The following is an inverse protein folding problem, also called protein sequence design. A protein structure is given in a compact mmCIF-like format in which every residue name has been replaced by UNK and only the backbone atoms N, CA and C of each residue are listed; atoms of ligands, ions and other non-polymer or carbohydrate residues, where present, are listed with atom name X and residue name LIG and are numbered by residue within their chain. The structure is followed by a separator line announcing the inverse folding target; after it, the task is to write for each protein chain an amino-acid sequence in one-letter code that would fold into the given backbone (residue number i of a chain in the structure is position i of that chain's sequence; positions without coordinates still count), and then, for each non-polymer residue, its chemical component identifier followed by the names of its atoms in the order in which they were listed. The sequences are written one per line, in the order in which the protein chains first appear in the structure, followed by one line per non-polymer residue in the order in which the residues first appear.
data_IF_570618376446
#
_entry.id   IF_570618376446
#
_cell.length_a   1.000
_cell.length_b   1.000
_cell.length_c   1.000
_cell.angle_alpha   90.00
_cell.angle_beta   90.00
_cell.angle_gamma   90.00
#
_symmetry.space_group_name_H-M   'P 1'
#
loop_
_entity.id
_entity.type
_entity.pdbx_description
1 polymer ?
#
# COMPACT_ATOMS: atom_id res chain seq x y z
N UNK A 1 -23.86 24.91 -29.55
CA UNK A 1 -23.97 25.06 -28.44
C UNK A 1 -22.97 24.43 -27.61
N UNK A 2 -22.36 24.42 -26.92
CA UNK A 2 -21.26 24.71 -26.61
C UNK A 2 -21.37 23.55 -25.16
N UNK A 3 -21.59 22.26 -25.04
CA UNK A 3 -21.62 21.88 -23.81
C UNK A 3 -20.14 21.77 -22.92
N UNK A 4 -19.63 22.54 -22.59
CA UNK A 4 -18.78 23.07 -22.22
C UNK A 4 -18.82 21.88 -20.62
N UNK A 5 -18.30 20.73 -21.13
CA UNK A 5 -17.81 19.76 -20.19
C UNK A 5 -17.16 20.58 -18.59
N UNK A 6 -18.39 20.73 -17.58
CA UNK A 6 -17.82 20.88 -16.64
C UNK A 6 -17.20 19.65 -15.97
N UNK A 7 -16.20 19.39 -16.36
CA UNK A 7 -15.00 18.13 -15.91
C UNK A 7 -15.12 18.51 -14.42
N UNK A 8 -15.48 17.38 -13.61
CA UNK A 8 -15.15 18.02 -11.99
C UNK A 8 -14.14 17.19 -12.68
N UNK A 9 -12.62 18.35 -11.99
CA UNK A 9 -11.45 17.55 -11.92
C UNK A 9 -11.34 16.82 -10.75
N UNK A 10 -10.68 15.36 -11.33
CA UNK A 10 -10.50 14.54 -10.11
C UNK A 10 -8.90 14.95 -8.96
N UNK A 11 -9.17 14.36 -7.72
CA UNK A 11 -8.29 15.00 -7.25
C UNK A 11 -7.92 13.52 -6.25
N UNK A 12 -6.51 13.27 -5.60
CA UNK A 12 -6.46 12.04 -4.39
C UNK A 12 -6.34 12.99 -3.18
N UNK A 13 -6.80 12.40 -1.88
CA UNK A 13 -6.28 12.29 -0.69
C UNK A 13 -5.68 11.74 -0.33
N UNK A 14 -4.26 11.74 -0.38
CA UNK A 14 -3.60 11.07 0.35
C UNK A 14 -3.55 10.77 2.10
N UNK A 15 -3.91 9.79 3.11
CA UNK A 15 -3.96 9.90 3.99
C UNK A 15 -2.75 8.81 4.69
N UNK A 16 -2.16 9.75 5.89
CA UNK A 16 -0.95 9.61 6.23
C UNK A 16 -0.97 9.56 7.79
N UNK A 17 -0.50 8.69 8.47
CA UNK A 17 -0.25 8.27 9.73
C UNK A 17 0.14 7.15 10.42
N UNK A 18 0.34 6.71 11.99
CA UNK A 18 0.63 5.64 12.37
C UNK A 18 -0.25 4.54 12.19
N UNK A 19 -0.11 3.64 12.69
CA UNK A 19 -0.79 2.60 12.62
C UNK A 19 -2.40 2.76 13.71
N UNK A 20 -3.41 2.84 13.45
CA UNK A 20 -4.43 3.16 14.57
C UNK A 20 -4.45 4.23 14.66
N UNK A 21 -4.28 5.02 13.87
CA UNK A 21 -4.53 7.13 14.17
C UNK A 21 -5.82 7.16 13.93
N UNK A 22 -6.71 6.15 12.74
CA UNK A 22 -8.08 6.31 12.61
C UNK A 22 -7.86 6.78 10.67
N UNK A 23 -7.28 6.33 10.38
CA UNK A 23 -7.02 6.91 8.55
C UNK A 23 -8.20 6.22 8.08
N UNK A 24 -8.33 4.82 8.10
CA UNK A 24 -9.24 4.01 7.57
C UNK A 24 -11.17 4.57 7.60
N UNK A 25 -11.21 5.03 9.10
CA UNK A 25 -12.44 5.46 9.91
C UNK A 25 -12.27 7.03 9.35
N UNK A 26 -11.43 7.73 9.10
CA UNK A 26 -11.48 8.97 8.86
C UNK A 26 -12.08 9.00 7.05
N UNK A 27 -11.43 8.17 6.13
CA UNK A 27 -11.30 7.98 4.98
C UNK A 27 -13.17 7.54 4.56
N UNK A 28 -13.63 6.30 5.25
CA UNK A 28 -14.69 5.88 5.34
C UNK A 28 -15.78 7.42 4.71
N UNK A 29 -15.54 7.88 6.53
CA UNK A 29 -16.09 9.16 6.64
C UNK A 29 -16.62 10.05 5.16
N UNK A 30 -15.26 10.46 5.22
CA UNK A 30 -14.71 11.70 4.34
C UNK A 30 -15.63 10.76 2.58
N UNK A 31 -15.51 9.68 2.40
CA UNK A 31 -16.06 9.16 1.00
C UNK A 31 -17.46 8.99 1.39
N UNK A 32 -18.24 8.82 2.26
CA UNK A 32 -19.35 8.97 2.43
C UNK A 32 -19.85 10.68 1.97
N UNK A 33 -19.20 11.21 2.93
CA UNK A 33 -19.62 12.82 2.94
C UNK A 33 -19.38 13.22 1.26
N UNK A 34 -18.80 12.92 1.00
CA UNK A 34 -18.28 13.60 -0.79
C UNK A 34 -19.05 12.38 -1.70
N UNK A 35 -19.77 11.61 -1.59
CA UNK A 35 -20.49 10.86 -2.29
C UNK A 35 -22.06 11.12 -1.96
N UNK A 36 -22.36 11.72 -1.09
CA UNK A 36 -23.94 12.93 -0.46
C UNK A 36 -23.65 14.00 -1.53
N UNK A 37 -22.70 14.84 -1.95
CA UNK A 37 -22.31 15.72 -2.36
C UNK A 37 -22.44 15.25 -3.82
N UNK A 38 -22.76 13.79 -4.16
CA UNK A 38 -23.04 13.66 -5.63
C UNK A 38 -21.88 13.54 -6.49
N UNK A 39 -20.31 13.26 -5.72
CA UNK A 39 -19.21 12.90 -5.93
C UNK A 39 -19.10 11.56 -6.48
N UNK A 40 -18.16 11.46 -7.43
CA UNK A 40 -17.21 9.64 -7.39
C UNK A 40 -16.27 9.93 -6.69
N UNK A 41 -16.48 9.06 -6.03
CA UNK A 41 -15.12 8.61 -4.49
C UNK A 41 -15.03 7.06 -4.37
N UNK A 42 -13.67 6.76 -4.92
CA UNK A 42 -13.17 5.67 -4.58
C UNK A 42 -12.46 5.41 -3.30
N UNK A 43 -12.48 5.04 -2.50
CA UNK A 43 -11.47 4.02 -1.25
C UNK A 43 -10.23 2.93 -1.30
N UNK A 44 -9.28 3.74 -1.41
CA UNK A 44 -8.08 1.89 -0.86
C UNK A 44 -8.31 1.90 0.25
N UNK A 45 -8.18 1.11 1.22
CA UNK A 45 -8.47 0.93 2.45
C UNK A 45 -8.87 -0.83 2.35
N UNK A 46 -7.98 -1.38 3.34
CA UNK A 46 -8.82 -2.89 3.84
C UNK A 46 -7.80 -4.02 3.17
N UNK A 47 -8.35 -5.15 3.90
CA UNK A 47 -7.31 -6.19 3.61
C UNK A 47 -7.66 -6.52 1.99
N UNK A 48 -8.96 -6.37 1.57
CA UNK A 48 -9.43 -6.82 -0.14
C UNK A 48 -7.96 -5.68 -0.70
N UNK A 49 -7.72 -4.53 -0.64
CA UNK A 49 -7.09 -3.95 -1.71
C UNK A 49 -5.51 -4.29 -1.36
N UNK A 50 -4.79 -4.34 0.10
CA UNK A 50 -3.92 -5.16 0.58
C UNK A 50 -3.58 -6.28 -0.21
N UNK A 51 -4.69 -7.39 -0.33
CA UNK A 51 -3.76 -8.73 -1.18
C UNK A 51 -4.11 -8.58 -2.56
N UNK A 52 -4.77 -7.78 -3.40
CA UNK A 52 -4.83 -7.68 -4.45
C UNK A 52 -3.89 -6.83 -5.11
N UNK A 53 -3.36 -5.57 -4.33
CA UNK A 53 -2.55 -4.93 -5.13
C UNK A 53 -1.09 -5.63 -4.25
N UNK A 54 -1.08 -6.49 -3.42
CA UNK A 54 0.38 -7.64 -2.41
C UNK A 54 1.20 -6.20 -1.65
N UNK A 55 0.43 -5.46 -1.08
CA UNK A 55 1.22 -4.36 -0.35
C UNK A 55 0.59 -4.59 1.22
N UNK A 56 1.01 -3.91 2.37
CA UNK A 56 0.65 -4.40 3.46
C UNK A 56 1.95 -5.00 4.37
N UNK A 57 2.69 -5.84 3.48
CA UNK A 57 4.05 -6.98 4.10
C UNK A 57 4.84 -6.14 3.98
N UNK A 58 5.78 -4.95 3.44
CA UNK A 58 6.74 -4.71 3.73
C UNK A 58 7.52 -4.28 5.10
N UNK A 59 8.89 -4.83 4.71
CA UNK A 59 9.47 -4.69 6.01
C UNK A 59 10.51 -4.29 5.62
N UNK A 60 11.33 -3.44 4.73
CA UNK A 60 12.01 -2.35 4.44
C UNK A 60 11.50 -0.97 3.96
N UNK A 61 12.72 -0.06 4.26
CA UNK A 61 12.04 1.46 3.53
C UNK A 61 11.83 1.12 1.73
N UNK A 62 13.02 0.43 1.06
CA UNK A 62 12.66 0.15 -0.30
C UNK A 62 10.96 -0.44 -0.68
N UNK A 63 10.93 -1.36 0.09
CA UNK A 63 9.17 -1.92 -0.34
C UNK A 63 8.39 -1.10 0.18
N UNK A 64 8.09 -0.17 1.32
CA UNK A 64 7.71 0.32 1.23
C UNK A 64 6.89 1.74 0.56
N UNK A 65 8.40 2.25 0.14
CA UNK A 65 8.52 2.98 -1.16
C UNK A 65 7.72 2.53 -2.28
N UNK A 66 8.19 1.22 -2.61
CA UNK A 66 7.45 0.81 -3.66
C UNK A 66 5.62 0.51 -3.63
N UNK A 67 5.70 0.31 -2.28
CA UNK A 67 3.97 0.03 -2.28
C UNK A 67 3.04 1.49 -2.48
N UNK A 68 3.79 2.75 -1.80
CA UNK A 68 3.48 3.66 -2.31
C UNK A 68 3.80 3.94 -3.44
N UNK A 69 4.50 3.85 -4.38
CA UNK A 69 4.54 3.94 -5.71
C UNK A 69 3.61 3.20 -6.73
N UNK A 70 3.47 1.80 -5.97
CA UNK A 70 2.16 1.50 -6.95
C UNK A 70 0.87 2.27 -6.50
N UNK A 71 0.15 2.34 -5.37
CA UNK A 71 -0.84 2.96 -4.72
C UNK A 71 -0.70 4.63 -5.24
N UNK A 72 0.21 4.89 -5.66
CA UNK A 72 0.73 6.66 -6.31
C UNK A 72 0.09 6.36 -7.94
N UNK A 73 0.35 5.53 -8.57
CA UNK A 73 0.43 4.93 -9.80
C UNK A 73 -1.42 4.87 -10.07
N UNK A 74 -2.05 4.13 -9.26
CA UNK A 74 -3.59 4.18 -9.18
C UNK A 74 -4.23 5.10 -8.86
N UNK A 75 -4.14 5.94 -8.16
CA UNK A 75 -4.27 7.54 -7.56
C UNK A 75 -4.42 7.90 -8.94
N UNK A 76 -3.11 8.45 -9.60
CA UNK A 76 -3.15 9.01 -10.78
C UNK A 76 -3.71 8.77 -11.63
N UNK A 77 -4.30 7.37 -12.43
CA UNK A 77 -5.44 7.31 -12.95
C UNK A 77 -6.38 7.64 -12.59
N UNK A 78 -7.06 7.41 -11.26
CA UNK A 78 -8.38 7.54 -11.43
C UNK A 78 -8.38 9.08 -11.23
N UNK A 79 -7.48 10.10 -10.61
CA UNK A 79 -7.94 11.06 -10.73
C UNK A 79 -7.70 11.98 -12.18
N UNK A 80 -6.61 11.41 -13.35
CA UNK A 80 -6.84 11.76 -14.52
C UNK A 80 -7.97 11.62 -14.92
N UNK A 81 -9.20 10.47 -14.95
CA UNK A 81 -9.90 10.46 -15.43
C UNK A 81 -11.34 11.13 -14.58
N UNK A 82 -10.77 11.93 -13.59
CA UNK A 82 -12.04 12.84 -12.75
C UNK A 82 -12.48 12.23 -11.69
N UNK A 83 -12.30 11.23 -11.32
CA UNK A 83 -12.42 10.49 -9.79
C UNK A 83 -12.02 11.18 -9.17
N UNK A 84 -12.10 11.14 -7.53
CA UNK A 84 -11.91 11.17 -6.72
C UNK A 84 -11.44 10.11 -5.85
N UNK A 85 -9.81 9.72 -5.25
CA UNK A 85 -9.84 8.71 -4.52
C UNK A 85 -9.21 8.61 -3.54
N UNK A 86 -9.72 8.61 -2.37
CA UNK A 86 -9.19 8.29 -0.96
C UNK A 86 -7.91 6.82 -0.75
N UNK A 87 -6.49 7.80 -0.37
CA UNK A 87 -6.13 6.10 -0.28
C UNK A 87 -5.72 6.26 1.30
N UNK A 88 -5.77 5.30 1.78
CA UNK A 88 -5.45 4.93 3.28
C UNK A 88 -5.04 3.43 3.57
N UNK A 89 -4.89 2.61 2.93
CA UNK A 89 -4.52 1.21 3.05
C UNK A 89 -2.65 0.99 3.43
N UNK A 90 -2.40 2.12 3.55
CA UNK A 90 -0.40 2.25 4.37
C UNK A 90 -0.87 3.58 5.03
N UNK A 91 0.94 3.12 5.55
CA UNK A 91 1.07 4.28 6.65
C UNK A 91 1.98 5.32 5.75
N UNK A 92 2.39 5.08 4.84
CA UNK A 92 3.40 5.90 4.16
C UNK A 92 4.55 6.56 4.51
N UNK A 93 5.27 5.93 5.76
CA UNK A 93 6.23 6.71 6.79
C UNK A 93 7.11 7.64 6.61
N UNK A 94 7.52 7.19 5.01
CA UNK A 94 8.61 7.90 4.41
C UNK A 94 8.30 9.56 4.07
N UNK A 95 8.77 10.55 4.14
CA UNK A 95 8.37 11.76 3.12
C UNK A 95 8.73 11.54 1.58
N UNK A 96 9.74 11.25 1.35
CA UNK A 96 10.21 10.92 -0.15
C UNK A 96 8.96 10.09 -0.92
N UNK A 97 8.78 8.82 -0.28
CA UNK A 97 7.70 8.34 -1.13
C UNK A 97 6.29 9.37 -1.28
N UNK A 98 5.95 10.29 -0.51
CA UNK A 98 5.02 10.92 -0.89
C UNK A 98 4.79 12.31 -1.13
N UNK A 99 6.48 12.57 -1.11
CA UNK A 99 7.09 13.72 -2.31
C UNK A 99 6.63 13.35 -3.65
N UNK A 100 7.11 11.73 -3.84
CA UNK A 100 7.28 11.66 -4.97
C UNK A 100 4.94 11.34 -5.87
N UNK A 101 4.49 10.77 -4.76
CA UNK A 101 3.06 10.43 -5.56
C UNK A 101 2.69 11.84 -5.49
N UNK A 102 2.97 12.72 -4.60
CA UNK A 102 2.67 14.46 -4.89
C UNK A 102 2.91 14.80 -6.07
N UNK A 103 4.16 14.58 -6.54
CA UNK A 103 4.62 14.68 -8.57
C UNK A 103 3.73 14.28 -8.82
N UNK A 104 3.66 13.17 -8.90
CA UNK A 104 3.26 12.13 -9.82
C UNK A 104 2.20 12.34 -10.63
N UNK A 105 0.91 13.01 -9.02
CA UNK A 105 -0.37 12.72 -9.41
C UNK A 105 -1.06 14.37 -9.58
N UNK A 106 -0.29 15.19 -8.83
CA UNK A 106 -0.51 16.69 -9.03
C UNK A 106 -1.79 17.41 -8.36
N UNK A 107 -2.81 16.93 -8.13
CA UNK A 107 -4.33 17.34 -7.87
C UNK A 107 -4.26 16.33 -6.46
N UNK A 108 -3.57 16.45 -5.51
CA UNK A 108 -3.06 15.69 -4.58
C UNK A 108 -3.46 16.61 -2.99
N UNK A 109 -3.99 16.23 -2.17
CA UNK A 109 -3.69 16.67 -0.75
C UNK A 109 -3.71 15.55 0.14
N UNK A 110 -2.23 15.99 0.52
CA UNK A 110 -1.88 14.81 1.68
C UNK A 110 -2.29 15.58 3.62
N UNK A 111 -3.13 14.33 3.81
CA UNK A 111 -3.97 14.34 4.97
C UNK A 111 -3.30 13.82 6.16
N UNK A 112 -2.61 14.65 6.99
CA UNK A 112 -1.91 13.84 8.33
C UNK A 112 -2.90 13.41 9.24
N UNK A 113 -2.52 12.02 9.72
CA UNK A 113 -3.64 11.69 10.92
C UNK A 113 -3.07 11.42 12.15
N UNK A 114 -2.66 12.53 12.85
CA UNK A 114 -1.63 12.43 13.89
C UNK A 114 -2.82 11.93 15.24
N UNK A 115 -1.99 11.50 16.14
CA UNK A 115 -2.76 10.86 17.46
C UNK A 115 -1.51 10.45 18.13
N UNK A 116 -1.77 10.83 19.47
CA UNK A 116 -0.78 10.63 20.58
C UNK A 116 -0.24 8.81 20.49
N UNK A 117 0.66 8.58 20.67
CA UNK A 117 1.57 7.42 21.20
C UNK A 117 0.63 6.21 22.07
N UNK A 118 0.34 6.98 23.37
CA UNK A 118 -0.13 6.51 24.17
C UNK A 118 -1.45 6.12 23.61
N UNK A 119 -2.29 6.65 23.31
CA UNK A 119 -3.86 7.11 22.71
C UNK A 119 -3.99 5.41 21.69
N UNK A 120 -2.67 5.54 20.90
CA UNK A 120 -2.87 4.16 20.05
C UNK A 120 -2.57 2.90 20.33
N UNK A 121 -1.81 2.76 21.72
CA UNK A 121 -1.36 1.56 22.35
C UNK A 121 -3.07 1.25 23.17
N UNK A 122 -3.40 2.15 23.82
CA UNK A 122 -4.76 2.07 24.35
C UNK A 122 -5.76 1.55 23.07
N UNK A 123 -5.87 1.98 21.92
CA UNK A 123 -6.50 1.82 20.77
C UNK A 123 -6.33 0.02 20.51
N UNK A 124 -5.05 0.06 20.88
CA UNK A 124 -4.48 -1.28 19.76
C UNK A 124 -5.54 -2.61 20.22
N UNK A 125 -6.15 -3.08 19.29
CA UNK A 125 -7.04 -4.00 19.57
C UNK A 125 -6.50 -5.54 18.82
N UNK A 126 -5.55 -5.01 17.82
CA UNK A 126 -4.28 -6.35 17.21
C UNK A 126 -4.00 -6.53 18.15
N UNK A 127 -3.06 -6.10 18.94
CA UNK A 127 -1.69 -6.52 19.72
C UNK A 127 -0.77 -5.93 19.00
N UNK A 128 -0.38 -4.67 17.81
CA UNK A 128 0.53 -4.77 17.29
C UNK A 128 1.38 -3.97 17.83
N UNK A 129 0.73 -2.84 18.26
CA UNK A 129 1.74 -2.33 19.67
C UNK A 129 2.50 -3.15 20.88
N UNK A 130 1.81 -3.66 21.28
CA UNK A 130 2.48 -4.65 22.99
C UNK A 130 3.09 -5.56 22.12
N UNK A 131 3.34 -6.22 20.77
CA UNK A 131 4.15 -6.97 20.01
C UNK A 131 5.36 -6.12 19.98
N UNK A 132 5.15 -5.06 19.19
CA UNK A 132 6.09 -3.96 18.85
C UNK A 132 7.28 -3.60 19.99
N UNK A 133 6.36 -3.40 21.10
CA UNK A 133 7.28 -3.20 22.86
C UNK A 133 7.65 -4.07 22.89
N UNK A 134 7.19 -5.17 22.95
CA UNK A 134 8.19 -6.93 23.49
C UNK A 134 9.34 -7.09 22.06
N UNK A 135 9.31 -6.09 21.08
CA UNK A 135 10.51 -6.55 20.41
C UNK A 135 9.77 -7.41 19.49
N UNK A 136 9.20 -8.49 19.46
CA UNK A 136 8.60 -9.43 18.87
C UNK A 136 8.07 -8.83 17.58
N UNK A 137 7.42 -7.69 17.09
CA UNK A 137 7.00 -7.37 15.51
C UNK A 137 8.67 -5.80 15.42
N UNK A 138 8.85 -5.40 14.41
CA UNK A 138 9.96 -5.19 14.12
C UNK A 138 9.83 -4.34 12.61
N UNK A 139 8.77 -4.27 12.64
CA UNK A 139 8.28 -3.37 11.28
C UNK A 139 7.07 -2.21 10.93
N UNK A 140 7.28 -2.03 12.90
CA UNK A 140 5.93 -1.09 13.05
C UNK A 140 6.34 0.21 12.78
N UNK A 141 5.90 1.19 11.84
CA UNK A 141 5.95 2.45 11.86
C UNK A 141 5.92 3.65 13.26
N UNK A 142 7.35 4.43 13.79
CA UNK A 142 6.68 5.06 14.49
C UNK A 142 7.20 4.37 15.91
N UNK A 143 7.58 2.98 15.99
CA UNK A 143 7.88 2.12 17.58
C UNK A 143 9.10 1.69 17.38
N UNK A 144 8.71 1.07 15.91
CA UNK A 144 10.26 -0.04 15.59
C UNK A 144 11.10 0.35 14.27
N UNK A 145 10.24 1.27 13.67
CA UNK A 145 10.42 1.96 12.73
C UNK A 145 10.37 3.46 12.34
N UNK A 146 11.52 4.18 12.13
CA UNK A 146 11.29 5.99 11.65
C UNK A 146 9.62 5.78 10.83
N UNK A 147 9.35 7.16 11.38
CA UNK A 147 8.39 7.68 10.92
C UNK A 147 8.30 8.91 10.87
N UNK A 148 8.49 9.42 9.76
CA UNK A 148 8.55 10.69 9.14
C UNK A 148 7.50 11.63 8.94
N UNK A 149 7.37 12.56 10.04
CA UNK A 149 5.98 13.43 9.96
C UNK A 149 5.79 14.38 8.47
N UNK A 150 4.67 14.43 8.18
CA UNK A 150 4.61 15.49 6.66
C UNK A 150 5.48 16.80 7.48
N UNK A 151 5.75 17.79 6.69
CA UNK A 151 6.70 18.62 7.15
C UNK A 151 5.99 20.16 6.58
N UNK A 152 4.80 19.80 5.57
CA UNK A 152 3.85 20.07 4.92
C UNK A 152 2.42 19.65 4.37
N UNK A 153 2.00 18.88 5.40
CA UNK A 153 0.57 18.25 4.73
C UNK A 153 0.17 19.46 4.47
N UNK A 154 -1.33 19.36 3.77
CA UNK A 154 -2.65 20.34 3.21
C UNK A 154 -3.21 20.09 4.60
N UNK A 155 -3.61 19.37 5.22
CA UNK A 155 -4.42 18.95 6.41
C UNK A 155 -3.83 18.18 7.40
N UNK A 156 -4.05 19.08 8.48
CA UNK A 156 -3.49 17.85 9.78
C UNK A 156 -4.65 17.48 10.65
N UNK A 157 -5.15 16.38 11.16
CA UNK A 157 -6.43 15.94 11.88
C UNK A 157 -5.57 15.17 13.20
N UNK A 158 -5.87 15.51 14.19
CA UNK A 158 -5.63 15.10 15.87
C UNK A 158 -6.80 14.41 16.16
N UNK A 159 -7.08 12.92 15.72
CA UNK A 159 -7.77 12.26 16.18
C UNK A 159 -8.21 11.61 17.46
N UNK A 160 -7.20 12.31 18.55
CA UNK A 160 -7.27 12.45 19.61
C UNK A 160 -8.12 13.72 20.55
N UNK A 161 -8.64 14.62 19.61
CA UNK A 161 -9.27 15.85 20.35
C UNK A 161 -10.60 15.87 19.22
N UNK A 162 -10.62 15.48 18.13
CA UNK A 162 -11.83 15.53 17.26
C UNK A 162 -12.85 14.09 17.11
N UNK A 163 -14.12 14.01 17.11
CA UNK A 163 -14.75 13.69 16.57
C UNK A 163 -14.45 13.31 15.54
N UNK A 164 -15.26 11.53 14.42
CA UNK A 164 -14.79 11.32 12.98
C UNK A 164 -15.35 12.73 12.06
N UNK A 165 -16.67 13.38 12.70
CA UNK A 165 -17.37 14.37 11.75
C UNK A 165 -17.10 15.73 12.27
N UNK A 166 -16.66 15.83 12.75
CA UNK A 166 -15.68 17.24 12.91
C UNK A 166 -14.67 17.02 11.96
N UNK A 167 -13.61 15.43 12.23
CA UNK A 167 -12.47 15.49 11.42
C UNK A 167 -12.85 15.85 9.82
N UNK A 168 -13.52 14.87 9.38
CA UNK A 168 -14.30 15.04 7.75
C UNK A 168 -14.48 16.25 7.90
N UNK A 169 -15.10 17.42 8.42
CA UNK A 169 -15.86 18.43 7.80
C UNK A 169 -14.79 19.57 7.89
N UNK A 170 -13.27 19.50 8.71
CA UNK A 170 -12.42 20.04 8.46
C UNK A 170 -11.55 19.68 7.82
N UNK A 171 -11.41 18.49 7.27
CA UNK A 171 -11.02 17.95 5.80
C UNK A 171 -11.55 18.47 4.71
N UNK A 172 -12.71 18.56 4.47
CA UNK A 172 -13.86 19.01 3.39
C UNK A 172 -13.45 20.57 3.56
N UNK A 173 -13.26 21.50 4.59
CA UNK A 173 -12.93 22.86 4.56
C UNK A 173 -11.54 23.08 4.07
N UNK A 174 -10.47 22.49 4.19
CA UNK A 174 -9.09 22.43 3.75
C UNK A 174 -9.17 21.77 2.26
N UNK A 175 -9.14 20.95 1.80
CA UNK A 175 -9.65 20.30 0.48
C UNK A 175 -10.60 21.88 -0.24
N UNK A 176 -11.97 22.48 0.01
CA UNK A 176 -12.18 23.86 -1.19
C UNK A 176 -10.85 24.93 -0.36
N UNK A 177 -10.84 25.26 0.37
CA UNK A 177 -9.07 26.18 0.66
C UNK A 177 -7.80 25.96 -0.04
N UNK A 178 -7.91 24.37 -0.64
CA UNK A 178 -7.00 24.32 -1.97
C UNK A 178 -6.84 23.97 -3.12
N UNK A 179 -8.85 24.68 -3.51
CA UNK A 179 -9.72 24.34 -4.41
C UNK A 179 -9.52 23.40 -5.22
N UNK A 180 -9.33 22.25 -4.90
CA UNK A 180 -9.63 20.52 -5.00
C UNK A 180 -11.25 20.75 -4.71
N UNK A 181 -11.63 21.00 -3.80
CA UNK A 181 -13.30 20.89 -4.07
C UNK A 181 -13.92 22.33 -4.25
N UNK A 182 -15.10 22.73 -4.88
CA UNK A 182 -15.93 23.81 -5.49
C UNK A 182 -16.50 24.04 -4.02
N UNK A 183 -16.36 25.13 -3.94
CA UNK A 183 -17.37 25.43 -2.28
C UNK A 183 -18.80 25.33 -2.18
N UNK A 184 -19.45 25.84 -3.48
CA UNK A 184 -20.88 25.43 -3.85
C UNK A 184 -21.21 24.43 -3.57
N UNK A 185 -20.09 22.94 -3.95
CA UNK A 185 -20.45 21.95 -3.70
C UNK A 185 -20.34 21.93 -2.07
N UNK A 186 -19.75 22.06 -1.21
CA UNK A 186 -19.46 21.40 -0.21
C UNK A 186 -20.68 22.12 0.96
N UNK A 187 -21.14 23.65 0.44
CA UNK A 187 -22.02 24.14 1.03
C UNK A 187 -23.53 23.34 0.84
N UNK A 188 -23.52 22.45 0.04
CA UNK A 188 -24.88 21.85 0.09
C UNK A 188 -24.58 20.36 1.29
N UNK A 189 -25.89 21.11 1.56
CA UNK A 189 -26.51 20.09 2.66
C UNK A 189 -27.25 18.73 2.67
N UNK A 190 -25.80 17.83 2.58
CA UNK A 190 -26.15 16.05 1.18
C UNK A 190 -27.27 15.85 1.07
N UNK A 191 -27.87 15.64 0.47
CA UNK A 191 -28.94 14.72 -0.45
C UNK A 191 -29.30 13.40 0.64
N UNK A 192 -30.24 13.08 0.88
CA UNK A 192 -30.58 11.79 1.86
C UNK A 192 -30.38 11.19 0.63
N UNK A 193 -29.51 9.62 1.46
CA UNK A 193 -28.98 8.68 1.49
C UNK A 193 -29.44 8.30 -0.23
N UNK A 194 -28.18 8.67 -1.31
CA UNK A 194 -28.09 7.37 -2.47
C UNK A 194 -27.85 6.31 -1.90
N UNK A 195 -28.38 5.36 -1.94
CA UNK A 195 -28.79 3.68 -1.49
C UNK A 195 -27.35 2.92 -2.32
N UNK A 196 -26.45 3.36 -0.66
CA UNK A 196 -25.15 2.38 -1.36
C UNK A 196 -25.43 1.10 -1.99
N UNK A 197 -24.90 1.24 -3.18
CA UNK A 197 -24.87 -0.24 -3.69
C UNK A 197 -24.33 -0.94 -3.32
N UNK A 198 -25.69 -2.33 -2.49
CA UNK A 198 -25.07 -3.42 -1.52
C UNK A 198 -23.43 -3.76 -2.41
N UNK A 199 -22.79 -4.15 -1.63
CA UNK A 199 -21.99 -5.13 -1.46
C UNK A 199 -21.84 -5.89 -2.43
N UNK A 200 -21.10 -6.56 -3.38
CA UNK A 200 -21.17 -7.81 -4.30
C UNK A 200 -21.98 -9.06 -3.47
N UNK A 201 -22.89 -9.54 -3.51
CA UNK A 201 -23.01 -10.93 -2.86
C UNK A 201 -21.44 -11.62 -2.81
N UNK A 202 -20.97 -12.18 -1.44
CA UNK A 202 -20.05 -13.03 -1.38
C UNK A 202 -19.88 -14.14 -2.43
N UNK A 203 -19.21 -14.37 -3.12
CA UNK A 203 -19.31 -15.66 -3.64
C UNK A 203 -19.61 -16.90 -2.88
N UNK A 204 -20.48 -17.46 -3.23
CA UNK A 204 -20.89 -18.70 -2.64
C UNK A 204 -19.89 -19.08 -2.54
N UNK A 205 -19.69 -19.96 -1.29
CA UNK A 205 -18.60 -21.64 -1.43
C UNK A 205 -18.99 -22.49 -2.14
N UNK A 206 -17.88 -22.52 -3.35
CA UNK A 206 -18.08 -23.09 -4.70
C UNK A 206 -18.15 -24.48 -3.52
N UNK A 207 -19.60 -25.19 -3.94
CA UNK A 207 -19.57 -26.85 -3.74
C UNK A 207 -18.74 -27.79 -4.39
N UNK A 208 -17.50 -28.30 -3.53
CA UNK A 208 -16.82 -29.60 -4.07
C UNK A 208 -16.43 -29.89 -5.31
N UNK A 209 -14.92 -29.12 -5.83
CA UNK A 209 -14.34 -29.92 -6.83
C UNK A 209 -14.18 -30.98 -6.83
N UNK A 210 -15.28 -32.14 -7.73
CA UNK A 210 -15.50 -33.78 -7.73
C UNK A 210 -13.64 -33.83 -7.71
N UNK A 211 -13.95 -34.99 -6.85
CA UNK A 211 -12.49 -35.83 -6.86
C UNK A 211 -12.67 -36.52 -7.93
N UNK A 212 -11.30 -36.12 -9.21
CA UNK A 212 -11.08 -37.08 -10.02
C UNK A 212 -10.55 -38.09 -9.41
N UNK A 213 -11.04 -39.85 -9.97
CA UNK A 213 -10.18 -41.13 -9.36
C UNK A 213 -8.38 -40.92 -9.78
N UNK A 214 -7.98 -40.93 -8.55
CA UNK A 214 -6.46 -41.38 -8.22
C UNK A 214 -6.33 -42.43 -9.51
N UNK A 215 -5.25 -41.93 -10.23
CA UNK A 215 -4.64 -43.00 -11.33
C UNK A 215 -3.90 -43.72 -10.17
N UNK A 216 -3.85 -44.95 -9.90
CA UNK A 216 -2.64 -45.61 -9.61
C UNK A 216 -1.61 -45.90 -9.92
N UNK A 217 -0.46 -45.85 -9.52
CA UNK A 217 0.88 -45.65 -10.30
C UNK A 217 0.89 -47.53 -10.91
N UNK A 218 1.45 -47.39 -11.79
CA UNK A 218 1.55 -48.63 -12.39
C UNK A 218 2.90 -49.49 -12.02
N UNK A 219 2.80 -50.75 -11.63
CA UNK A 219 4.22 -51.43 -11.09
C UNK A 219 4.66 -51.36 -12.03
N UNK A 220 6.31 -50.94 -11.29
CA UNK A 220 7.65 -51.67 -12.21
C UNK A 220 7.69 -52.65 -12.72
N UNK A 221 7.86 -52.78 -14.25
CA UNK A 221 8.23 -54.06 -14.80
C UNK A 221 9.70 -54.30 -15.06
N UNK A 222 9.99 -55.59 -14.38
CA UNK A 222 11.54 -56.10 -14.05
C UNK A 222 12.58 -56.05 -15.51
N UNK A 223 12.81 -54.97 -15.52
CA UNK A 223 14.07 -55.04 -16.85
C UNK A 223 14.99 -56.23 -16.35
N UNK A 224 15.45 -57.16 -17.08
CA UNK A 224 16.40 -58.16 -17.10
C UNK A 224 17.67 -57.48 -17.25
N UNK A 225 18.75 -58.47 -16.08
CA UNK A 225 19.82 -58.59 -16.06
C UNK A 225 20.94 -58.43 -17.52
N UNK A 226 21.40 -58.04 -17.50
CA UNK A 226 22.49 -58.05 -18.69
C UNK A 226 23.86 -57.81 -18.26
N UNK A 227 24.98 -59.01 -17.85
CA UNK A 227 26.31 -58.60 -17.46
C UNK A 227 27.37 -57.86 -18.16
N UNK A 228 28.43 -57.16 -17.49
CA UNK A 228 29.48 -57.07 -17.64
C UNK A 228 30.67 -57.23 -18.80
N UNK A 229 31.07 -56.06 -19.22
CA UNK A 229 32.46 -56.19 -19.82
C UNK A 229 33.00 -55.03 -19.44
N UNK A 230 34.43 -55.33 -19.03
CA UNK A 230 36.00 -55.45 -19.60
C UNK A 230 36.35 -54.03 -19.29
N UNK A 231 37.36 -53.58 -17.97
CA UNK A 231 38.70 -52.56 -18.52
C UNK A 231 39.26 -52.55 -19.12
N UNK A 232 39.60 -51.12 -19.72
CA UNK A 232 41.28 -51.17 -20.00
C UNK A 232 41.52 -49.83 -19.13
N UNK A 233 42.91 -49.61 -18.49
CA UNK A 233 43.42 -48.69 -18.12
C UNK A 233 44.33 -48.34 -19.73
N UNK A 234 44.84 -46.87 -18.91
CA UNK A 234 45.82 -46.24 -19.36
C UNK A 234 45.70 -44.96 -19.11
N UNK A 235 46.39 -43.69 -18.50
CA UNK A 235 47.68 -43.58 -17.96
C UNK A 235 48.20 -42.23 -18.47
N UNK A 236 48.72 -41.27 -17.89
CA UNK A 236 50.07 -40.35 -17.37
C UNK A 236 49.27 -39.07 -17.89
N UNK A 237 49.58 -38.23 -16.13
CA UNK A 237 50.57 -37.51 -15.67
C UNK A 237 50.88 -36.09 -16.99
N UNK A 238 51.09 -35.19 -16.15
CA UNK A 238 51.99 -34.18 -16.52
C UNK A 238 51.26 -33.17 -15.75
N UNK A 239 51.46 -32.40 -14.46
CA UNK A 239 52.51 -31.52 -14.30
C UNK A 239 52.31 -30.22 -14.51
N UNK A 240 51.98 -29.23 -13.22
CA UNK A 240 52.50 -28.25 -12.89
C UNK A 240 52.94 -26.96 -14.16
N UNK A 241 52.02 -25.56 -13.73
CA UNK A 241 53.16 -24.46 -13.47
C UNK A 241 52.89 -23.60 -13.16
N UNK A 242 52.91 -23.07 -11.95
CA UNK A 242 52.75 -21.45 -11.60
C UNK A 242 53.86 -20.44 -12.49
N UNK A 243 54.50 -19.31 -12.51
CA UNK A 243 54.74 -18.56 -11.94
C UNK A 243 54.20 -16.90 -11.32
N UNK A 244 54.56 -16.79 -10.06
CA UNK A 244 55.92 -15.85 -9.49
C UNK A 244 55.18 -14.37 -10.50
N UNK A 245 55.40 -13.77 -8.76
CA UNK A 245 55.90 -12.00 -8.64
C UNK A 245 56.45 -11.85 -9.92
N UNK A 246 56.26 -10.17 -10.01
CA UNK A 246 57.34 -9.41 -9.79
C UNK A 246 56.82 -7.82 -9.17
N UNK A 247 57.15 -7.29 -8.69
CA UNK A 247 56.88 -6.01 -7.93
C UNK A 247 58.12 -5.21 -8.85
N UNK A 248 57.47 -3.83 -8.32
CA UNK A 248 58.66 -2.69 -9.00
C UNK A 248 57.61 -1.39 -8.94
N UNK A 249 57.80 -0.77 -7.88
CA UNK A 249 58.51 0.33 -7.03
C UNK A 249 58.64 2.02 -8.13
N UNK A 250 57.64 2.78 -7.70
CA UNK A 250 58.42 4.37 -7.00
C UNK A 250 58.34 5.07 -8.80
N UNK A 251 57.69 6.08 -9.04
CA UNK A 251 58.26 7.42 -8.28
C UNK A 251 57.11 8.57 -8.38
N UNK A 252 56.87 9.91 -7.64
CA UNK A 252 57.23 10.97 -7.75
C UNK A 252 56.88 11.91 -8.97
N UNK A 253 55.63 12.96 -8.74
CA UNK A 253 55.39 13.91 -8.56
C UNK A 253 54.08 14.62 -8.54
#
# INVERSE_FOLDING_TARGET
MNLGAMGTSGFTVWLTGMSGAGKSTLAQGLANRLRRLGKIVDVLDGPEVEQMLAIGGAATKDERNAEARKLAWICKLVTRGGGIIIQSAIESPYREARDEARRQIGRFAEVFVECPTEMLIQRDRSGKYKRALAGELKTLPGITEPYEPPAHAEVMVDTSKHTVDEAVEHVLGQLVAQRLLDPAVAAMKGRPKVQARAPAPKPKPEKKVLKMPSRKPAKPEKAKRAAPARKQAAGRTARAERPRMAAGARRKR
#
